data_IF_429902008651
#
_entry.id   IF_429902008651
#
_cell.length_a   1.000
_cell.length_b   1.000
_cell.length_c   1.000
_cell.angle_alpha   90.00
_cell.angle_beta   90.00
_cell.angle_gamma   90.00
#
_symmetry.space_group_name_H-M   'P 1'
#
loop_
_entity.id
_entity.type
_entity.pdbx_description
1 polymer ?
#
# COMPACT_ATOMS: atom_id res chain seq x y z
N UNK A 1 -17.37 76.97 65.07
CA UNK A 1 -18.18 76.40 64.46
C UNK A 1 -18.35 75.89 62.95
N UNK A 2 -18.43 76.81 62.24
CA UNK A 2 -18.51 76.54 60.57
C UNK A 2 -17.32 75.84 60.37
N UNK A 3 -16.39 76.25 60.78
CA UNK A 3 -14.70 76.11 60.07
C UNK A 3 -14.44 74.77 61.08
N UNK A 4 -14.79 74.51 62.00
CA UNK A 4 -15.00 72.98 62.80
C UNK A 4 -15.51 72.44 61.81
N UNK A 5 -16.81 72.35 61.15
CA UNK A 5 -17.72 71.50 60.17
C UNK A 5 -16.52 71.15 59.27
N UNK A 6 -16.62 72.20 58.18
CA UNK A 6 -15.69 72.00 57.38
C UNK A 6 -14.21 71.32 57.43
N UNK A 7 -13.78 71.38 58.29
CA UNK A 7 -12.91 70.93 58.87
C UNK A 7 -12.87 68.81 59.17
N UNK A 8 -13.93 68.56 59.89
CA UNK A 8 -14.67 67.40 59.95
C UNK A 8 -14.75 66.91 58.70
N UNK A 9 -15.38 67.59 57.57
CA UNK A 9 -16.16 67.22 56.32
C UNK A 9 -14.56 66.96 55.78
N UNK A 10 -14.35 67.63 56.03
CA UNK A 10 -12.96 67.38 55.01
C UNK A 10 -11.86 66.21 55.30
N UNK A 11 -11.91 65.91 56.57
CA UNK A 11 -11.23 65.41 57.42
C UNK A 11 -12.05 63.44 57.01
N UNK A 12 -13.40 63.05 56.84
CA UNK A 12 -13.81 62.35 56.38
C UNK A 12 -14.20 61.88 54.93
N UNK A 13 -14.09 63.14 53.96
CA UNK A 13 -13.78 62.80 53.14
C UNK A 13 -12.10 62.02 52.99
N UNK A 14 -11.27 62.74 53.10
CA UNK A 14 -9.50 62.61 53.20
C UNK A 14 -9.25 61.03 53.22
N UNK A 15 -10.34 60.81 54.84
CA UNK A 15 -10.16 59.14 55.13
C UNK A 15 -10.91 58.02 54.07
N UNK A 16 -12.19 58.57 53.71
CA UNK A 16 -13.07 58.31 52.68
C UNK A 16 -12.35 57.52 51.53
N UNK A 17 -11.87 58.74 51.18
CA UNK A 17 -10.69 58.61 49.89
C UNK A 17 -9.25 58.10 50.21
N UNK A 18 -8.88 57.64 51.56
CA UNK A 18 -7.67 56.85 51.29
C UNK A 18 -7.98 55.64 51.51
N UNK A 19 -9.38 55.06 52.25
CA UNK A 19 -9.89 54.14 52.17
C UNK A 19 -10.22 53.34 50.48
N UNK A 20 -10.75 54.04 49.81
CA UNK A 20 -10.98 53.22 48.73
C UNK A 20 -9.75 53.14 47.82
N UNK A 21 -8.80 54.39 47.80
CA UNK A 21 -7.71 54.18 47.54
C UNK A 21 -7.08 52.87 47.85
N UNK A 22 -6.54 52.35 49.12
CA UNK A 22 -6.22 51.08 49.22
C UNK A 22 -7.05 50.27 49.06
N UNK A 23 -8.38 50.63 48.84
CA UNK A 23 -8.95 49.00 48.44
C UNK A 23 -8.47 49.04 46.67
N UNK A 24 -8.48 49.90 46.03
CA UNK A 24 -8.17 50.21 44.84
C UNK A 24 -6.54 49.37 44.50
N UNK A 25 -5.89 49.83 45.72
CA UNK A 25 -4.50 49.01 45.18
C UNK A 25 -4.32 48.09 45.63
N UNK A 26 -4.99 46.86 46.19
CA UNK A 26 -5.10 45.95 47.31
C UNK A 26 -5.69 45.03 46.03
N UNK A 27 -6.76 45.23 45.41
CA UNK A 27 -7.68 45.17 44.07
C UNK A 27 -6.46 44.75 42.74
N UNK A 28 -5.75 45.65 42.87
CA UNK A 28 -4.73 46.01 41.62
C UNK A 28 -3.96 44.83 41.81
N UNK A 29 -2.88 45.07 43.36
CA UNK A 29 -1.89 44.03 43.40
C UNK A 29 -2.71 42.36 42.92
N UNK A 30 -3.84 42.08 43.57
CA UNK A 30 -4.28 40.70 43.64
C UNK A 30 -4.16 40.29 42.37
N UNK A 31 -4.98 41.46 40.91
CA UNK A 31 -5.01 41.36 39.59
C UNK A 31 -3.47 41.15 39.20
N UNK A 32 -2.77 41.65 39.35
CA UNK A 32 -1.39 41.45 39.09
C UNK A 32 -0.71 40.13 39.05
N UNK A 33 -1.04 39.66 40.40
CA UNK A 33 -0.56 38.78 40.85
C UNK A 33 -1.38 37.16 40.33
N UNK A 34 -2.49 37.30 39.90
CA UNK A 34 -3.65 36.32 39.08
C UNK A 34 -2.67 36.54 37.44
N UNK A 35 -2.80 37.76 36.99
CA UNK A 35 -1.71 38.00 35.97
C UNK A 35 -1.00 37.38 35.72
N UNK A 36 0.10 37.56 36.20
CA UNK A 36 1.47 36.56 36.59
C UNK A 36 1.08 35.21 36.84
N UNK A 37 0.15 34.70 37.32
CA UNK A 37 0.26 33.35 37.56
C UNK A 37 -0.28 32.32 35.86
N UNK A 38 -1.09 33.56 35.56
CA UNK A 38 -1.07 32.57 34.62
C UNK A 38 -0.48 33.00 33.26
N UNK A 39 0.11 34.29 33.26
CA UNK A 39 1.27 34.17 32.36
C UNK A 39 2.15 33.10 32.60
N UNK A 40 2.41 32.79 33.68
CA UNK A 40 3.56 31.14 34.06
C UNK A 40 2.72 29.94 33.19
N UNK A 41 1.80 29.41 33.45
CA UNK A 41 1.06 28.94 33.29
C UNK A 41 0.70 28.69 31.45
N UNK A 42 0.88 29.95 30.60
CA UNK A 42 0.61 29.89 29.59
C UNK A 42 1.74 29.75 28.96
N UNK A 43 2.88 30.47 29.52
CA UNK A 43 4.36 30.02 29.06
C UNK A 43 4.87 28.36 29.33
N UNK A 44 4.58 28.02 30.25
CA UNK A 44 4.43 26.43 30.33
C UNK A 44 3.91 25.45 28.95
N UNK A 45 2.74 25.48 29.05
CA UNK A 45 1.84 25.15 28.44
C UNK A 45 2.64 25.61 26.29
N UNK A 46 2.85 26.64 26.42
CA UNK A 46 3.51 27.29 25.04
C UNK A 46 4.96 26.56 24.79
N UNK A 47 6.25 26.27 25.85
CA UNK A 47 6.87 25.09 25.64
C UNK A 47 6.76 24.01 25.64
N UNK A 48 5.63 23.30 25.94
CA UNK A 48 5.09 21.71 25.99
C UNK A 48 4.58 21.80 24.68
N UNK A 49 4.19 22.79 23.68
CA UNK A 49 3.48 22.83 23.03
C UNK A 49 4.34 22.60 21.53
N UNK A 50 5.29 23.45 21.73
CA UNK A 50 6.68 23.90 20.88
C UNK A 50 7.47 22.29 20.94
N UNK A 51 7.44 22.04 21.90
CA UNK A 51 8.28 20.50 21.91
C UNK A 51 7.96 19.25 21.52
N UNK A 52 6.13 19.75 21.72
CA UNK A 52 5.81 18.50 20.92
C UNK A 52 5.91 18.61 19.22
N UNK A 53 5.49 19.77 18.88
CA UNK A 53 5.52 19.98 17.63
C UNK A 53 6.33 19.84 16.83
N UNK A 54 8.13 20.06 17.83
CA UNK A 54 9.23 19.58 17.11
C UNK A 54 9.64 18.35 16.79
N UNK A 55 9.11 17.57 18.08
CA UNK A 55 8.66 15.43 18.10
C UNK A 55 7.94 15.16 16.53
N UNK A 56 7.13 15.94 16.56
CA UNK A 56 5.98 15.11 15.34
C UNK A 56 6.57 16.05 14.24
N UNK A 57 7.34 16.51 13.93
CA UNK A 57 8.16 17.92 13.00
C UNK A 57 9.24 16.68 12.31
N UNK A 58 10.20 16.11 13.38
CA UNK A 58 11.08 15.21 12.89
C UNK A 58 10.43 13.73 12.83
N UNK A 59 9.23 13.28 13.73
CA UNK A 59 8.45 11.67 12.78
C UNK A 59 8.31 11.77 11.72
N UNK A 60 7.68 13.19 11.08
CA UNK A 60 7.37 13.66 9.74
C UNK A 60 7.78 13.61 9.22
N UNK A 61 9.42 13.90 9.13
CA UNK A 61 10.59 13.64 8.13
C UNK A 61 11.67 12.63 8.07
N UNK A 62 11.07 11.89 9.13
CA UNK A 62 11.60 10.28 9.15
C UNK A 62 10.87 9.59 8.38
N UNK A 63 9.25 9.85 8.48
CA UNK A 63 8.21 8.80 7.71
C UNK A 63 8.39 9.19 6.70
N UNK A 64 8.17 10.35 5.91
CA UNK A 64 8.48 10.94 4.09
C UNK A 64 9.92 10.39 3.77
N UNK A 65 10.87 10.47 4.45
CA UNK A 65 12.47 9.85 4.23
C UNK A 65 12.28 8.07 3.76
N UNK A 66 11.89 7.48 4.80
CA UNK A 66 11.18 5.77 4.85
C UNK A 66 10.39 5.92 3.99
N UNK A 67 9.27 6.76 3.08
CA UNK A 67 8.15 6.50 2.45
C UNK A 67 9.03 6.50 0.88
N UNK A 68 10.07 7.58 0.72
CA UNK A 68 10.46 8.13 -0.41
C UNK A 68 11.63 6.72 -0.37
N UNK A 69 12.55 6.27 -0.05
CA UNK A 69 12.87 5.15 0.05
C UNK A 69 12.52 3.85 -0.55
N UNK A 70 10.96 3.39 0.19
CA UNK A 70 10.72 2.48 -0.74
C UNK A 70 9.75 2.82 -1.80
N UNK A 71 9.38 3.91 -2.25
CA UNK A 71 9.07 4.05 -3.64
C UNK A 71 10.47 3.69 -4.40
N UNK A 72 11.83 4.69 -4.18
CA UNK A 72 12.78 4.16 -4.76
C UNK A 72 13.23 3.08 -5.14
N UNK A 73 12.82 2.35 -4.23
CA UNK A 73 13.18 0.51 -4.32
C UNK A 73 12.51 -0.17 -4.84
N UNK A 74 10.97 0.35 -4.99
CA UNK A 74 9.92 -0.60 -5.64
C UNK A 74 9.93 0.27 -7.32
N UNK A 75 10.24 0.98 -7.42
CA UNK A 75 10.37 1.65 -9.10
C UNK A 75 12.02 1.03 -9.71
N UNK A 76 12.93 0.87 -8.60
CA UNK A 76 14.23 -0.08 -9.51
C UNK A 76 13.70 -1.17 -9.20
N UNK A 77 12.84 -2.31 -8.99
CA UNK A 77 12.14 -3.55 -9.10
C UNK A 77 11.67 -3.67 -10.10
N UNK A 78 10.53 -2.67 -10.13
CA UNK A 78 9.58 -2.62 -11.56
C UNK A 78 10.63 -2.86 -12.60
N UNK A 79 11.86 -1.62 -12.61
CA UNK A 79 12.75 -1.42 -13.87
C UNK A 79 13.32 -3.17 -14.28
N UNK A 80 13.63 -3.37 -13.13
CA UNK A 80 14.60 -4.91 -12.95
C UNK A 80 14.20 -5.99 -13.48
N UNK A 81 12.85 -5.96 -13.41
CA UNK A 81 11.47 -7.02 -13.90
C UNK A 81 10.98 -6.91 -15.22
N UNK A 82 11.02 -5.28 -15.34
CA UNK A 82 10.74 -5.04 -17.04
C UNK A 82 11.90 -4.97 -17.81
N UNK A 83 13.15 -4.99 -17.68
CA UNK A 83 14.53 -5.84 -18.03
C UNK A 83 14.22 -6.91 -18.83
N UNK A 84 13.67 -7.89 -17.40
CA UNK A 84 14.13 -9.60 -17.26
C UNK A 84 13.02 -9.99 -18.30
N UNK A 85 11.63 -9.10 -17.90
CA UNK A 85 10.58 -9.44 -19.01
C UNK A 85 10.64 -9.22 -20.63
N UNK A 86 11.38 -8.28 -20.32
CA UNK A 86 12.04 -7.92 -22.02
C UNK A 86 12.87 -8.34 -22.53
N UNK A 87 13.85 -9.20 -21.98
CA UNK A 87 14.94 -10.17 -22.34
C UNK A 87 14.07 -11.95 -22.43
N UNK A 88 13.22 -12.02 -21.39
CA UNK A 88 12.94 -13.21 -21.73
C UNK A 88 11.53 -13.41 -22.95
N UNK A 89 10.93 -12.08 -23.24
CA UNK A 89 10.08 -12.09 -24.84
C UNK A 89 11.31 -12.07 -26.06
N UNK A 90 12.49 -11.46 -26.00
CA UNK A 90 13.25 -11.72 -26.86
C UNK A 90 13.63 -12.82 -27.20
N UNK A 91 13.94 -13.84 -26.37
CA UNK A 91 14.64 -14.87 -25.89
C UNK A 91 13.71 -15.49 -26.81
N UNK A 92 12.13 -15.87 -26.92
CA UNK A 92 11.16 -16.57 -27.02
C UNK A 92 10.76 -16.27 -28.15
N UNK A 93 10.82 -14.96 -28.83
CA UNK A 93 10.89 -14.50 -30.42
C UNK A 93 11.22 -15.03 -31.16
N UNK A 94 12.70 -15.20 -30.55
CA UNK A 94 14.25 -15.95 -31.11
C UNK A 94 13.79 -17.40 -31.59
N UNK A 95 13.60 -18.08 -30.75
CA UNK A 95 13.45 -19.50 -30.11
C UNK A 95 12.30 -19.90 -31.27
N UNK A 96 11.20 -18.97 -31.16
CA UNK A 96 10.02 -19.51 -32.53
C UNK A 96 10.48 -18.86 -33.65
N UNK A 97 10.90 -17.84 -34.20
CA UNK A 97 11.93 -17.54 -35.49
C UNK A 97 12.60 -18.80 -36.11
N UNK A 98 13.25 -19.42 -34.65
CA UNK A 98 14.30 -20.65 -35.14
C UNK A 98 13.83 -21.62 -35.50
N UNK A 99 12.93 -21.72 -34.93
CA UNK A 99 11.83 -23.23 -34.96
C UNK A 99 11.13 -23.34 -36.39
N UNK A 100 10.77 -22.09 -36.35
CA UNK A 100 9.83 -21.90 -37.91
C UNK A 100 11.34 -21.89 -39.35
N UNK A 101 12.06 -21.70 -38.93
CA UNK A 101 13.44 -22.12 -40.31
C UNK A 101 13.51 -23.24 -40.18
N UNK A 102 13.63 -23.69 -38.84
CA UNK A 102 13.84 -25.37 -38.80
C UNK A 102 12.88 -26.18 -39.24
N UNK A 103 11.67 -26.13 -39.12
CA UNK A 103 10.40 -26.48 -39.33
C UNK A 103 10.76 -26.57 -41.05
N UNK A 104 10.73 -25.13 -41.41
CA UNK A 104 10.38 -25.03 -43.03
C UNK A 104 11.63 -25.67 -43.52
N UNK A 105 12.81 -25.41 -43.12
CA UNK A 105 13.80 -26.64 -43.66
C UNK A 105 13.73 -28.18 -43.87
N UNK A 106 13.40 -28.32 -42.82
CA UNK A 106 12.95 -30.19 -42.68
C UNK A 106 11.77 -30.22 -44.07
N UNK A 107 10.73 -29.45 -44.14
CA UNK A 107 9.38 -29.90 -44.99
C UNK A 107 10.16 -29.61 -46.19
N UNK A 108 10.79 -28.96 -46.45
CA UNK A 108 11.85 -28.53 -47.79
C UNK A 108 12.26 -29.90 -47.99
N UNK A 109 13.31 -30.81 -47.02
CA UNK A 109 14.20 -31.39 -47.41
C UNK A 109 13.23 -32.68 -47.37
N UNK A 110 12.37 -32.73 -46.70
CA UNK A 110 10.92 -34.10 -47.12
C UNK A 110 10.45 -33.86 -48.31
N UNK A 111 10.31 -32.86 -48.72
CA UNK A 111 9.81 -32.97 -50.30
C UNK A 111 10.77 -33.21 -51.33
N UNK A 112 11.97 -32.73 -51.06
CA UNK A 112 13.00 -33.29 -51.92
C UNK A 112 12.96 -34.84 -51.99
N UNK A 113 13.12 -35.50 -50.74
CA UNK A 113 13.48 -36.87 -50.54
C UNK A 113 12.27 -37.32 -51.18
N UNK A 114 10.97 -37.21 -51.07
CA UNK A 114 9.67 -37.72 -51.51
C UNK A 114 9.88 -37.37 -53.22
N UNK A 115 10.32 -36.52 -53.72
CA UNK A 115 10.66 -36.39 -55.16
C UNK A 115 10.81 -37.17 -55.88
N UNK A 116 12.59 -37.28 -55.23
CA UNK A 116 13.11 -38.47 -55.37
C UNK A 116 12.66 -39.98 -55.10
N UNK A 117 12.21 -40.11 -54.17
CA UNK A 117 11.51 -41.39 -54.11
C UNK A 117 10.18 -41.50 -55.24
N UNK A 118 9.59 -40.54 -55.11
CA UNK A 118 8.34 -40.76 -56.40
C UNK A 118 8.68 -40.69 -57.80
N UNK A 119 10.29 -40.41 -58.34
CA UNK A 119 11.04 -40.42 -59.49
C UNK A 119 11.61 -41.74 -59.82
N UNK A 120 11.52 -42.74 -58.72
CA UNK A 120 12.53 -43.87 -58.54
C UNK A 120 10.99 -45.04 -59.39
N UNK A 121 11.51 -46.00 -60.40
CA UNK A 121 10.28 -46.68 -60.93
C UNK A 121 10.01 -47.93 -59.87
N UNK A 122 11.18 -48.12 -58.99
CA UNK A 122 11.03 -49.53 -58.06
C UNK A 122 10.69 -48.94 -56.81
N UNK A 123 10.82 -47.45 -56.12
CA UNK A 123 10.54 -47.02 -55.44
C UNK A 123 9.05 -46.52 -54.86
N UNK A 124 8.24 -46.09 -55.85
CA UNK A 124 7.29 -45.30 -56.36
C UNK A 124 6.24 -46.52 -55.92
N UNK A 125 5.91 -47.41 -56.40
CA UNK A 125 5.16 -48.57 -56.07
C UNK A 125 4.85 -48.94 -54.90
N UNK A 126 6.24 -48.63 -53.74
CA UNK A 126 6.47 -49.35 -52.35
C UNK A 126 5.98 -48.04 -51.15
N UNK A 127 5.69 -47.23 -51.67
CA UNK A 127 4.88 -46.08 -50.62
C UNK A 127 3.69 -45.65 -51.17
N UNK A 128 3.06 -45.06 -49.99
CA UNK A 128 1.82 -44.29 -50.04
C UNK A 128 1.88 -42.79 -50.21
N UNK A 129 0.46 -42.01 -50.91
CA UNK A 129 1.12 -40.71 -50.87
C UNK A 129 1.25 -39.94 -49.53
N UNK A 130 1.50 -40.44 -48.25
CA UNK A 130 1.57 -39.79 -47.14
C UNK A 130 3.38 -40.20 -46.93
N UNK A 131 3.72 -40.89 -47.82
CA UNK A 131 5.27 -41.24 -47.40
C UNK A 131 5.42 -42.68 -46.66
N UNK A 132 4.69 -43.53 -46.27
CA UNK A 132 4.52 -44.73 -45.57
C UNK A 132 4.41 -45.69 -46.36
N UNK A 133 5.38 -46.49 -45.77
CA UNK A 133 5.46 -47.94 -47.11
C UNK A 133 4.09 -48.53 -46.84
N UNK A 134 3.23 -48.84 -48.02
CA UNK A 134 2.53 -50.05 -48.08
C UNK A 134 2.42 -51.00 -47.54
N UNK A 135 1.91 -51.78 -46.87
CA UNK A 135 1.74 -53.08 -46.42
C UNK A 135 1.85 -53.93 -46.91
N UNK A 136 2.73 -54.81 -47.16
CA UNK A 136 2.71 -55.81 -48.80
C UNK A 136 2.62 -56.84 -47.82
N UNK A 137 1.07 -57.44 -47.74
CA UNK A 137 0.25 -58.66 -47.29
C UNK A 137 1.26 -59.50 -46.93
N UNK A 138 1.05 -59.84 -45.94
CA UNK A 138 1.31 -61.03 -44.54
C UNK A 138 0.97 -60.87 -43.34
N UNK A 139 0.11 -62.07 -43.30
CA UNK A 139 -0.90 -62.35 -41.68
C UNK A 139 0.15 -62.26 -40.72
N UNK A 140 0.11 -61.63 -39.34
CA UNK A 140 -0.66 -60.99 -38.11
C UNK A 140 0.76 -62.44 -37.52
N UNK A 141 1.84 -62.28 -36.58
CA UNK A 141 1.75 -62.12 -35.22
C UNK A 141 2.02 -60.89 -34.31
N UNK A 142 1.68 -60.09 -33.62
CA UNK A 142 1.49 -60.11 -32.44
C UNK A 142 2.80 -60.18 -31.71
N UNK A 143 3.27 -59.29 -31.48
CA UNK A 143 5.16 -58.68 -30.90
C UNK A 143 5.05 -57.10 -30.55
N UNK A 144 4.81 -56.65 -29.31
CA UNK A 144 5.61 -55.73 -28.60
C UNK A 144 4.51 -54.04 -28.28
N UNK A 145 4.07 -54.20 -27.51
CA UNK A 145 3.89 -53.78 -27.00
C UNK A 145 4.22 -52.90 -25.96
N UNK A 146 5.59 -53.09 -25.48
CA UNK A 146 6.19 -52.39 -24.16
C UNK A 146 6.86 -50.88 -24.24
N UNK A 147 7.83 -50.62 -25.54
CA UNK A 147 7.35 -48.92 -26.08
C UNK A 147 6.42 -48.05 -25.40
N UNK A 148 5.23 -48.76 -26.51
CA UNK A 148 4.06 -47.58 -26.41
C UNK A 148 3.51 -47.50 -25.25
N UNK A 149 3.38 -48.22 -24.00
CA UNK A 149 3.08 -48.32 -22.64
C UNK A 149 3.48 -47.69 -21.95
N UNK A 150 4.78 -47.78 -21.81
CA UNK A 150 5.78 -46.72 -21.10
C UNK A 150 6.19 -45.58 -21.32
N UNK A 151 5.74 -45.03 -22.85
CA UNK A 151 5.40 -43.52 -23.18
C UNK A 151 4.16 -42.98 -22.83
N UNK A 152 2.83 -43.71 -22.98
CA UNK A 152 2.09 -43.53 -22.16
C UNK A 152 1.36 -43.66 -20.94
N UNK A 153 2.17 -44.14 -20.03
CA UNK A 153 2.28 -44.07 -18.89
C UNK A 153 3.24 -42.70 -18.81
N UNK A 154 4.30 -42.67 -19.20
CA UNK A 154 5.09 -41.88 -18.47
C UNK A 154 4.64 -40.19 -19.17
N UNK A 155 3.81 -39.72 -19.94
CA UNK A 155 2.96 -39.09 -20.38
C UNK A 155 1.71 -39.15 -19.07
N UNK A 156 1.16 -39.95 -18.89
CA UNK A 156 -0.15 -39.70 -17.73
C UNK A 156 0.21 -39.74 -16.81
N UNK A 157 1.89 -39.40 -15.73
CA UNK A 157 3.06 -39.39 -15.04
C UNK A 157 2.97 -38.02 -15.06
N UNK A 158 3.16 -37.35 -16.18
CA UNK A 158 3.71 -36.09 -16.58
C UNK A 158 2.02 -35.21 -16.18
N UNK A 159 0.86 -35.64 -16.40
CA UNK A 159 -0.04 -34.91 -16.78
C UNK A 159 -0.81 -34.87 -15.38
N UNK A 160 -0.43 -35.76 -14.44
CA UNK A 160 -0.81 -35.99 -12.81
C UNK A 160 -0.01 -35.33 -12.61
N UNK A 161 1.73 -35.07 -12.57
CA UNK A 161 2.44 -33.91 -12.07
C UNK A 161 1.89 -32.87 -12.18
N UNK A 162 1.08 -32.26 -13.59
CA UNK A 162 0.94 -30.74 -13.91
C UNK A 162 -0.32 -30.53 -13.03
N UNK A 163 -1.55 -31.92 -13.07
CA UNK A 163 -2.48 -31.39 -11.97
C UNK A 163 -2.14 -31.08 -10.75
N UNK A 164 -1.30 -31.90 -10.28
CA UNK A 164 -1.10 -31.53 -8.89
C UNK A 164 -0.18 -30.01 -8.21
N UNK A 165 0.41 -29.27 -9.50
CA UNK A 165 1.34 -28.25 -9.59
C UNK A 165 0.06 -27.39 -10.01
N UNK A 166 -1.36 -27.57 -10.73
CA UNK A 166 -2.01 -26.89 -10.94
C UNK A 166 -3.14 -26.68 -9.41
N UNK A 167 -3.72 -27.52 -9.12
CA UNK A 167 -4.23 -27.42 -7.62
C UNK A 167 -3.46 -26.51 -6.55
N UNK A 168 -1.89 -27.11 -6.31
CA UNK A 168 -1.17 -26.11 -5.58
C UNK A 168 -1.39 -24.55 -5.92
N UNK A 169 -0.67 -24.49 -7.01
CA UNK A 169 -0.90 -23.15 -7.29
C UNK A 169 -2.05 -22.18 -6.55
N UNK A 170 -3.34 -23.14 -7.31
CA UNK A 170 -4.50 -22.72 -7.37
C UNK A 170 -4.91 -22.47 -5.74
N UNK A 171 -4.47 -23.08 -5.35
CA UNK A 171 -4.38 -23.17 -3.38
C UNK A 171 -3.44 -22.04 -3.07
N UNK A 172 -2.78 -21.44 -2.95
CA UNK A 172 -1.98 -20.43 -3.06
C UNK A 172 -2.04 -19.41 -3.45
N UNK A 173 -2.99 -19.36 -4.43
CA UNK A 173 -3.74 -18.20 -5.22
C UNK A 173 -5.09 -17.77 -3.98
N UNK A 174 -6.14 -18.84 -3.62
CA UNK A 174 -6.83 -18.91 -2.59
C UNK A 174 -6.30 -18.08 -1.09
N UNK A 175 -4.94 -18.62 -0.50
CA UNK A 175 -4.10 -18.41 0.28
C UNK A 175 -4.09 -16.77 -0.20
N UNK A 176 -3.36 -16.23 -0.91
CA UNK A 176 -3.35 -14.89 -0.80
C UNK A 176 -4.51 -13.83 -1.48
N UNK A 177 -5.37 -14.44 -2.08
CA UNK A 177 -6.56 -13.78 -1.83
C UNK A 177 -7.64 -13.19 -0.60
N UNK A 178 -7.70 -14.53 0.19
CA UNK A 178 -8.06 -14.52 1.75
C UNK A 178 -7.44 -13.19 2.55
N UNK A 179 -5.55 -13.54 2.11
CA UNK A 179 -4.70 -12.61 3.28
C UNK A 179 -4.86 -11.46 2.57
N UNK A 180 -5.06 -11.05 1.25
CA UNK A 180 -5.59 -9.57 0.64
C UNK A 180 -6.84 -8.91 1.28
N UNK A 181 -8.11 -9.99 1.52
CA UNK A 181 -9.13 -9.51 1.75
C UNK A 181 -9.15 -9.00 3.51
N UNK A 182 -8.30 -9.82 4.34
CA UNK A 182 -7.81 -10.12 5.73
C UNK A 182 -6.96 -8.38 5.74
N UNK A 183 -5.80 -8.14 5.26
CA UNK A 183 -5.50 -6.83 4.87
C UNK A 183 -6.62 -5.33 4.93
N UNK A 184 -7.48 -5.74 3.86
CA UNK A 184 -8.54 -4.63 3.21
C UNK A 184 -9.02 -4.10 4.74
N UNK A 185 -9.51 -5.50 5.27
CA UNK A 185 -10.54 -5.67 6.67
C UNK A 185 -10.05 -4.77 7.43
N UNK A 186 -8.58 -4.66 7.94
CA UNK A 186 -8.13 -4.35 8.56
C UNK A 186 -7.33 -3.30 8.28
N UNK A 187 -7.22 -2.44 7.31
CA UNK A 187 -7.02 -0.79 6.56
C UNK A 187 -8.52 -0.50 6.82
N UNK A 188 -9.74 -1.00 6.55
CA UNK A 188 -10.88 -0.26 6.99
C UNK A 188 -11.51 0.04 8.61
N UNK A 189 -10.61 -1.10 9.53
CA UNK A 189 -10.87 -1.13 11.05
C UNK A 189 -9.85 0.12 10.97
N UNK A 190 -8.81 -0.18 10.71
CA UNK A 190 -7.64 1.37 11.25
C UNK A 190 -8.01 3.16 10.48
N UNK A 191 -8.91 2.96 9.19
CA UNK A 191 -9.58 4.30 8.98
C UNK A 191 -10.87 4.49 9.37
N UNK A 192 -11.48 3.55 9.94
CA UNK A 192 -12.64 3.80 10.93
C UNK A 192 -12.04 4.45 12.12
N UNK A 193 -11.10 3.75 12.84
CA UNK A 193 -10.56 4.18 14.22
C UNK A 193 -10.13 5.73 13.85
N UNK A 194 -9.26 6.17 12.87
CA UNK A 194 -8.64 7.44 12.62
C UNK A 194 -9.48 8.08 12.28
N UNK A 195 -10.70 8.05 11.77
CA UNK A 195 -11.91 9.04 11.70
C UNK A 195 -12.58 9.27 12.88
N UNK A 196 -12.98 8.30 13.70
CA UNK A 196 -13.87 8.67 14.80
C UNK A 196 -12.89 9.16 15.73
N UNK A 197 -11.99 8.79 15.94
CA UNK A 197 -10.42 9.59 16.85
C UNK A 197 -10.67 11.13 16.13
N UNK A 198 -10.60 11.45 14.81
CA UNK A 198 -10.54 12.95 14.01
C UNK A 198 -11.80 13.42 14.20
N UNK A 199 -12.69 12.77 14.39
CA UNK A 199 -14.83 13.34 14.59
C UNK A 199 -14.55 13.19 16.36
N UNK A 200 -13.73 12.92 16.99
CA UNK A 200 -13.87 13.46 18.96
C UNK A 200 -12.90 14.29 19.09
N UNK A 201 -11.80 14.18 18.56
CA UNK A 201 -11.03 14.99 18.86
C UNK A 201 -11.59 16.98 17.98
N UNK A 202 -12.04 16.76 16.79
CA UNK A 202 -12.93 18.19 16.16
C UNK A 202 -13.69 18.65 16.78
N UNK A 203 -14.71 17.58 17.42
CA UNK A 203 -15.74 17.97 18.28
C UNK A 203 -15.48 18.27 20.43
N UNK A 204 -14.40 17.69 20.24
CA UNK A 204 -13.85 18.25 21.76
C UNK A 204 -13.23 19.83 21.83
N UNK A 205 -12.75 19.92 20.73
CA UNK A 205 -11.96 21.00 20.24
C UNK A 205 -12.51 22.04 19.81
N UNK A 206 -13.91 21.83 18.73
CA UNK A 206 -14.48 22.73 18.88
C UNK A 206 -15.41 23.50 19.62
N UNK A 207 -16.34 22.00 21.16
CA UNK A 207 -16.73 22.17 21.98
C UNK A 207 -16.00 23.06 22.95
N UNK A 208 -14.38 22.72 23.51
CA UNK A 208 -14.01 23.58 23.83
C UNK A 208 -13.76 24.99 23.67
N UNK A 209 -13.69 25.46 22.44
CA UNK A 209 -13.32 26.50 22.16
C UNK A 209 -14.40 27.58 22.10
N UNK A 210 -15.84 26.87 22.15
CA UNK A 210 -16.87 26.85 22.16
C UNK A 210 -17.27 27.80 23.85
N UNK A 211 -17.25 26.88 24.32
CA UNK A 211 -17.42 27.32 26.01
C UNK A 211 -16.23 28.42 26.39
N UNK A 212 -14.88 28.61 25.62
CA UNK A 212 -14.21 29.76 26.02
C UNK A 212 -14.36 31.10 25.88
N UNK A 213 -15.36 30.67 24.37
CA UNK A 213 -15.69 32.26 23.38
C UNK A 213 -17.38 32.74 24.68
N UNK A 214 -17.99 31.56 25.08
CA UNK A 214 -19.23 31.64 25.21
C UNK A 214 -19.44 32.16 26.61
N UNK A 215 -18.42 32.33 27.75
CA UNK A 215 -18.41 33.07 28.93
C UNK A 215 -18.48 34.21 28.99
N UNK A 216 -18.36 35.27 28.20
CA UNK A 216 -18.61 36.51 28.47
C UNK A 216 -19.95 37.11 27.91
N UNK A 217 -21.02 36.12 27.93
CA UNK A 217 -22.25 36.79 27.57
C UNK A 217 -23.10 36.55 28.35
N UNK A 218 -23.50 36.73 29.72
CA UNK A 218 -24.67 36.55 30.11
C UNK A 218 -23.98 37.13 32.23
N UNK A 219 -24.58 38.94 31.70
CA UNK A 219 -24.65 39.52 33.03
C UNK A 219 -24.94 40.85 32.65
N UNK A 220 -25.30 41.51 33.08
CA UNK A 220 -25.95 42.85 33.51
C UNK A 220 -26.24 43.61 32.08
N UNK A 221 -27.82 43.60 32.08
CA UNK A 221 -28.63 44.54 31.86
C UNK A 221 -29.75 44.54 32.25
#
# INVERSE_FOLDING_TARGET
>A
MRLEQENDDLAHELVSSKIALRKDLDNAEEKADALNKELLLTKQKLVESEDEKRRLEEESAQLKEMCRRELDKSESEIKKNGSIIGEYKQICSQLSERLEKQQTANRGELEKIRSKVESCERCSSLFNKEGRVRPAGTTVPDGGPEETDEEKEALQNQLREMELELAQTKLQLVEAECKIQDLEHHLGLALNEVQAAKKTWFNRTLSSIKTVTGTQGKETA
#
